data_IF_135584123388
#
_entry.id   IF_135584123388
#
_cell.length_a   1.000
_cell.length_b   1.000
_cell.length_c   1.000
_cell.angle_alpha   90.00
_cell.angle_beta   90.00
_cell.angle_gamma   90.00
#
_symmetry.space_group_name_H-M   'P 1'
#
loop_
_entity.id
_entity.type
_entity.pdbx_description
1 polymer ?
#
# COMPACT_ATOMS: atom_id res chain seq x y z
N UNK A 1 16.23 -21.65 37.16
CA UNK A 1 16.25 -20.12 37.06
C UNK A 1 16.19 -19.70 35.58
N UNK A 2 15.43 -18.65 34.82
CA UNK A 2 15.62 -17.97 33.81
C UNK A 2 16.35 -17.12 33.73
N UNK A 3 17.58 -17.12 32.72
CA UNK A 3 18.58 -16.44 32.56
C UNK A 3 17.86 -15.25 31.86
N UNK A 4 17.44 -13.89 31.64
CA UNK A 4 17.20 -12.85 31.08
C UNK A 4 18.45 -12.31 30.14
N UNK A 5 19.01 -13.08 29.62
CA UNK A 5 20.08 -12.65 28.69
C UNK A 5 19.47 -11.20 27.87
N UNK A 6 19.62 -10.03 28.11
CA UNK A 6 19.37 -8.80 27.61
C UNK A 6 19.55 -8.92 26.33
N UNK A 7 18.78 -9.23 25.48
CA UNK A 7 19.14 -9.71 23.69
C UNK A 7 18.95 -8.29 23.58
N UNK A 8 20.36 -7.72 22.70
CA UNK A 8 20.22 -6.78 21.63
C UNK A 8 19.14 -5.77 20.89
N UNK A 9 18.58 -4.88 20.64
CA UNK A 9 17.21 -4.06 20.05
C UNK A 9 17.55 -4.54 18.26
N UNK A 10 18.85 -4.80 18.18
CA UNK A 10 19.13 -4.79 16.71
C UNK A 10 18.52 -6.15 16.21
N UNK A 11 19.25 -7.19 16.87
CA UNK A 11 18.87 -8.27 16.97
C UNK A 11 16.96 -8.83 17.35
N UNK A 12 16.65 -8.13 18.08
CA UNK A 12 15.07 -8.06 17.87
C UNK A 12 14.49 -8.25 16.69
N UNK A 13 15.03 -6.91 16.03
CA UNK A 13 14.31 -6.77 15.07
C UNK A 13 14.86 -7.11 13.42
N UNK A 14 15.70 -7.96 13.79
CA UNK A 14 16.14 -8.67 12.69
C UNK A 14 15.33 -9.88 12.36
N UNK A 15 15.18 -10.56 14.09
CA UNK A 15 14.56 -11.66 14.14
C UNK A 15 12.94 -11.25 14.06
N UNK A 16 12.65 -10.29 13.89
CA UNK A 16 11.06 -9.83 13.86
C UNK A 16 10.53 -9.74 12.04
N UNK A 17 11.73 -9.05 11.94
CA UNK A 17 12.19 -8.96 9.92
C UNK A 17 11.90 -10.43 9.21
N UNK A 18 12.68 -11.15 10.07
CA UNK A 18 12.57 -12.97 9.56
C UNK A 18 11.25 -13.03 9.94
N UNK A 19 10.34 -13.14 11.14
CA UNK A 19 9.38 -13.33 11.05
C UNK A 19 8.02 -12.90 10.28
N UNK A 20 8.23 -11.55 10.13
CA UNK A 20 7.21 -10.78 8.87
C UNK A 20 7.38 -10.81 7.77
N UNK A 21 8.51 -11.77 7.04
CA UNK A 21 8.80 -11.57 5.55
C UNK A 21 8.33 -13.48 5.47
N UNK A 22 8.71 -14.14 6.50
CA UNK A 22 8.91 -15.65 6.73
C UNK A 22 7.39 -16.17 6.67
N UNK A 23 7.67 -17.52 6.12
CA UNK A 23 6.04 -18.51 6.09
C UNK A 23 6.55 -19.08 7.58
N UNK A 24 7.00 -18.63 8.90
CA UNK A 24 7.61 -19.77 10.15
C UNK A 24 6.34 -18.74 11.12
N UNK A 25 5.80 -19.77 11.87
CA UNK A 25 5.08 -19.42 12.77
C UNK A 25 6.00 -19.12 14.05
N UNK A 26 5.39 -18.48 14.97
CA UNK A 26 5.98 -17.58 15.84
C UNK A 26 6.91 -18.20 16.72
N UNK A 27 6.26 -19.55 17.09
CA UNK A 27 6.76 -20.91 18.11
C UNK A 27 7.88 -21.27 17.57
N UNK A 28 7.71 -21.42 16.17
CA UNK A 28 8.97 -22.26 15.22
C UNK A 28 10.35 -21.17 15.20
N UNK A 29 10.12 -19.89 15.28
CA UNK A 29 10.87 -18.92 15.00
C UNK A 29 11.76 -18.65 16.62
N UNK A 30 10.81 -19.00 17.35
CA UNK A 30 11.50 -18.69 18.91
C UNK A 30 12.18 -19.89 19.24
N UNK A 31 11.72 -21.12 19.22
CA UNK A 31 12.54 -22.11 19.16
C UNK A 31 13.80 -22.21 18.53
N UNK A 32 13.87 -21.77 16.94
CA UNK A 32 14.98 -21.72 16.07
C UNK A 32 16.12 -20.46 16.56
N UNK A 33 15.65 -19.37 17.34
CA UNK A 33 16.72 -18.57 18.12
C UNK A 33 16.76 -18.69 19.30
N UNK A 34 16.08 -20.06 19.83
CA UNK A 34 16.08 -20.46 21.28
C UNK A 34 15.89 -19.01 22.73
N UNK A 35 14.87 -18.71 22.19
CA UNK A 35 14.09 -17.49 22.59
C UNK A 35 13.21 -17.91 23.82
N UNK A 36 13.17 -17.36 24.41
CA UNK A 36 11.36 -18.13 25.26
C UNK A 36 10.15 -17.62 24.29
N UNK A 37 9.35 -18.35 24.79
CA UNK A 37 7.88 -18.65 23.88
C UNK A 37 7.08 -17.10 24.51
N UNK A 38 6.81 -16.69 23.33
CA UNK A 38 5.82 -15.08 23.85
C UNK A 38 6.96 -13.97 23.43
N UNK A 39 7.86 -14.30 23.43
CA UNK A 39 9.09 -12.83 22.99
C UNK A 39 8.66 -12.29 21.88
N UNK A 40 8.68 -12.90 20.55
CA UNK A 40 8.07 -12.39 19.50
C UNK A 40 6.95 -11.55 19.67
N UNK A 41 6.03 -12.03 20.38
CA UNK A 41 4.51 -11.21 20.47
C UNK A 41 4.94 -9.79 21.45
N UNK A 42 5.68 -9.93 22.53
CA UNK A 42 6.27 -8.97 23.49
C UNK A 42 7.15 -7.89 22.67
N UNK A 43 7.74 -8.37 22.01
CA UNK A 43 8.25 -7.62 20.55
C UNK A 43 7.83 -6.70 19.95
N UNK A 44 6.48 -7.56 18.96
CA UNK A 44 5.51 -6.55 18.22
C UNK A 44 5.41 -5.91 18.94
N UNK A 45 4.54 -5.74 20.05
CA UNK A 45 3.70 -4.83 21.01
C UNK A 45 5.00 -3.58 21.23
N UNK A 46 6.63 -4.15 21.91
CA UNK A 46 6.98 -3.11 22.03
C UNK A 46 7.71 -2.16 20.65
N UNK A 47 8.08 -2.67 19.62
CA UNK A 47 7.84 -1.98 18.66
C UNK A 47 6.94 -1.53 17.84
N UNK A 48 5.75 -1.57 18.18
CA UNK A 48 4.55 -0.55 17.91
C UNK A 48 4.15 -1.65 16.52
N UNK A 49 4.36 -2.60 16.37
CA UNK A 49 4.74 -3.54 14.97
C UNK A 49 3.19 -4.65 14.77
N UNK A 50 2.45 -4.50 13.85
CA UNK A 50 0.94 -5.40 13.49
C UNK A 50 1.82 -6.94 13.26
N UNK A 51 0.73 -7.40 13.81
CA UNK A 51 0.99 -8.74 13.92
C UNK A 51 0.63 -9.29 12.91
N UNK A 52 1.73 -10.40 12.36
CA UNK A 52 1.09 -10.95 10.71
C UNK A 52 -0.27 -11.87 11.25
N UNK A 53 -1.26 -11.60 9.96
CA UNK A 53 -2.67 -12.04 10.10
C UNK A 53 -2.48 -13.33 10.25
N UNK A 54 -2.88 -13.84 11.49
CA UNK A 54 -2.77 -15.42 11.76
C UNK A 54 -4.17 -16.24 10.65
N UNK A 55 -4.12 -16.75 9.94
CA UNK A 55 -5.54 -17.47 9.12
C UNK A 55 -6.38 -17.70 10.73
N UNK A 56 -7.21 -17.60 10.97
CA UNK A 56 -7.72 -17.79 12.03
C UNK A 56 -8.51 -19.35 11.56
N UNK A 57 -7.66 -20.41 11.89
CA UNK A 57 -8.00 -21.92 11.50
C UNK A 57 -9.88 -21.82 12.44
N UNK A 58 -10.55 -21.57 12.51
CA UNK A 58 -12.28 -21.91 13.13
C UNK A 58 -11.69 -23.69 12.31
N UNK A 59 -12.02 -24.08 12.98
CA UNK A 59 -11.97 -25.50 12.58
C UNK A 59 -13.24 -26.27 11.83
N UNK A 60 -13.61 -25.54 10.73
CA UNK A 60 -14.83 -25.60 9.87
C UNK A 60 -13.74 -26.26 8.57
N UNK A 61 -14.83 -27.39 8.60
CA UNK A 61 -14.24 -28.20 7.38
C UNK A 61 -13.84 -27.96 5.95
N UNK A 62 -13.27 -28.22 5.28
CA UNK A 62 -13.66 -27.57 3.68
C UNK A 62 -13.96 -26.28 3.41
N UNK A 63 -12.16 -25.76 2.76
CA UNK A 63 -12.20 -25.33 1.67
C UNK A 63 -10.86 -24.94 1.11
N UNK A 64 -10.63 -25.10 -0.05
CA UNK A 64 -9.24 -25.11 -0.37
C UNK A 64 -8.40 -24.31 -0.51
N UNK A 65 -7.03 -24.45 0.03
CA UNK A 65 -5.52 -23.66 -0.35
C UNK A 65 -5.57 -23.14 -1.56
N UNK A 66 -5.21 -22.00 -2.17
CA UNK A 66 -4.05 -21.77 -3.14
C UNK A 66 -5.23 -20.59 -3.87
N UNK A 67 -5.54 -19.72 -3.53
CA UNK A 67 -5.78 -18.29 -4.30
C UNK A 67 -5.15 -17.08 -3.41
N UNK A 68 -4.61 -16.53 -3.03
CA UNK A 68 -4.85 -15.04 -2.05
C UNK A 68 -3.61 -14.78 -3.07
N UNK A 69 -2.42 -15.48 -3.17
CA UNK A 69 -1.28 -14.54 -4.11
C UNK A 69 -1.34 -14.09 -4.89
N UNK A 70 -2.40 -14.78 -6.59
CA UNK A 70 -2.73 -14.85 -7.74
C UNK A 70 -3.88 -13.18 -7.90
N UNK A 71 -5.33 -13.63 -6.81
CA UNK A 71 -5.83 -12.24 -7.03
C UNK A 71 -4.82 -10.74 -6.60
N UNK A 72 -3.88 -11.15 -5.67
CA UNK A 72 -3.02 -9.67 -5.02
C UNK A 72 -2.46 -9.11 -6.62
N UNK A 73 -1.77 -9.88 -7.57
CA UNK A 73 -0.72 -9.56 -8.29
C UNK A 73 -1.75 -9.28 -9.88
N UNK A 74 -3.04 -10.11 -9.80
CA UNK A 74 -4.21 -9.66 -10.54
C UNK A 74 -4.30 -8.21 -10.98
N UNK A 75 -4.91 -7.68 -9.06
CA UNK A 75 -5.20 -6.57 -8.68
C UNK A 75 -4.29 -5.65 -8.90
N UNK A 76 -2.78 -6.14 -8.56
CA UNK A 76 -1.71 -5.00 -8.62
C UNK A 76 -1.76 -4.76 -10.24
N UNK A 77 -1.62 -5.72 -11.46
CA UNK A 77 -1.88 -5.18 -12.85
C UNK A 77 -2.95 -4.75 -13.44
N UNK A 78 -4.45 -4.67 -13.03
CA UNK A 78 -5.33 -4.54 -13.39
C UNK A 78 -5.35 -2.86 -12.73
N UNK A 79 -5.02 -2.55 -11.60
CA UNK A 79 -4.59 -1.03 -10.89
C UNK A 79 -3.35 -0.54 -11.81
N UNK A 80 -2.76 -0.70 -12.20
CA UNK A 80 -1.29 0.11 -13.02
C UNK A 80 -1.84 0.12 -14.57
N UNK A 81 -3.01 -1.06 -15.13
CA UNK A 81 -3.68 -0.59 -16.07
C UNK A 81 -4.46 0.68 -16.11
N UNK A 82 -5.68 0.84 -15.03
CA UNK A 82 -6.50 2.07 -14.76
C UNK A 82 -5.66 3.39 -14.60
N UNK A 83 -4.20 3.14 -14.17
CA UNK A 83 -3.57 4.61 -13.32
C UNK A 83 -3.02 5.11 -14.82
N UNK A 84 -2.51 4.08 -15.67
CA UNK A 84 -2.27 4.46 -17.24
C UNK A 84 -3.34 4.75 -18.03
N UNK A 85 -4.24 4.46 -17.91
CA UNK A 85 -5.51 5.43 -18.47
C UNK A 85 -6.10 6.18 -18.59
N UNK A 86 -6.08 6.50 -17.16
CA UNK A 86 -6.36 7.88 -16.54
C UNK A 86 -5.59 9.20 -16.71
N UNK A 87 -4.41 8.70 -16.13
CA UNK A 87 -2.92 9.98 -16.90
C UNK A 87 -3.31 10.42 -18.48
N UNK A 88 -3.65 9.21 -19.47
CA UNK A 88 -4.24 9.22 -20.63
C UNK A 88 -4.83 10.60 -20.79
N UNK A 89 -6.15 9.71 -20.38
CA UNK A 89 -7.49 10.89 -20.08
C UNK A 89 -7.36 12.18 -19.51
N UNK A 90 -6.59 12.14 -18.69
CA UNK A 90 -6.07 13.36 -18.27
C UNK A 90 -5.84 14.83 -18.96
N UNK A 91 -4.56 13.80 -19.34
CA UNK A 91 -3.20 14.27 -20.45
C UNK A 91 -4.40 15.22 -21.49
N UNK A 92 -5.52 14.20 -22.44
CA UNK A 92 -6.09 14.66 -23.02
C UNK A 92 -7.14 15.90 -22.81
N UNK A 93 -7.66 16.00 -21.51
CA UNK A 93 -8.82 16.99 -21.39
C UNK A 93 -7.63 18.10 -21.11
N UNK A 94 -6.51 18.30 -19.97
CA UNK A 94 -5.49 19.27 -20.19
C UNK A 94 -5.08 19.95 -21.69
N UNK A 95 -4.99 19.02 -22.59
CA UNK A 95 -4.71 19.80 -24.03
C UNK A 95 -5.82 20.02 -25.02
N UNK A 96 -7.10 19.51 -24.48
CA UNK A 96 -8.67 20.01 -24.79
C UNK A 96 -8.81 21.71 -24.12
N UNK A 97 -8.46 21.27 -23.34
CA UNK A 97 -8.56 23.01 -22.15
C UNK A 97 -7.80 23.82 -23.09
N UNK A 98 -6.29 23.86 -23.14
CA UNK A 98 -5.33 24.49 -23.71
C UNK A 98 -6.12 24.92 -25.16
N UNK A 99 -6.56 24.30 -26.05
CA UNK A 99 -6.87 24.39 -27.26
C UNK A 99 -8.29 25.41 -27.41
N UNK A 100 -8.56 24.90 -26.29
CA UNK A 100 -10.28 25.82 -25.76
C UNK A 100 -10.02 27.20 -25.69
N UNK A 101 -9.01 27.47 -24.93
CA UNK A 101 -8.65 29.21 -24.28
C UNK A 101 -7.85 29.94 -25.58
N UNK A 102 -6.97 28.88 -26.50
CA UNK A 102 -6.36 29.55 -27.29
C UNK A 102 -7.73 30.19 -28.96
N UNK A 103 -8.23 28.49 -28.66
CA UNK A 103 -9.48 29.63 -29.71
C UNK A 103 -10.45 30.41 -28.76
N UNK A 104 -10.56 30.70 -27.67
CA UNK A 104 -11.18 31.64 -27.22
C UNK A 104 -10.03 33.05 -27.28
N UNK A 105 -9.45 32.92 -27.06
CA UNK A 105 -7.99 34.02 -27.50
C UNK A 105 -8.37 35.13 -28.94
N UNK A 106 -8.22 33.69 -29.76
CA UNK A 106 -8.44 34.23 -31.21
C UNK A 106 -9.75 34.39 -31.91
N UNK A 107 -10.62 34.03 -31.05
CA UNK A 107 -11.94 34.54 -31.39
C UNK A 107 -12.35 36.09 -30.54
N UNK A 108 -11.66 36.72 -29.22
CA UNK A 108 -11.64 37.81 -29.12
C UNK A 108 -10.82 38.70 -30.11
N UNK A 109 -9.70 38.19 -30.49
CA UNK A 109 -9.15 39.15 -31.20
C UNK A 109 -9.89 39.43 -32.44
N UNK A 110 -10.12 38.72 -33.30
CA UNK A 110 -11.00 38.58 -34.62
C UNK A 110 -12.18 39.18 -34.51
N UNK A 111 -13.16 39.08 -33.72
CA UNK A 111 -14.11 39.55 -33.90
C UNK A 111 -14.25 40.82 -32.50
N UNK A 112 -13.69 41.25 -31.80
CA UNK A 112 -13.81 41.99 -30.49
C UNK A 112 -15.22 41.33 -29.73
N UNK A 113 -15.21 40.57 -29.46
CA UNK A 113 -16.42 39.53 -28.89
C UNK A 113 -15.24 39.29 -27.36
N UNK A 114 -16.03 39.80 -26.15
CA UNK A 114 -15.88 39.20 -25.14
C UNK A 114 -16.20 37.94 -24.53
N UNK A 115 -16.11 36.76 -24.56
CA UNK A 115 -16.10 35.51 -24.10
C UNK A 115 -16.02 35.39 -23.15
N UNK A 116 -14.95 35.47 -22.58
CA UNK A 116 -14.54 35.42 -21.21
C UNK A 116 -15.32 36.12 -20.20
N UNK A 117 -15.64 35.83 -18.99
CA UNK A 117 -16.50 36.22 -17.67
C UNK A 117 -15.53 37.34 -17.09
N UNK A 118 -16.02 38.22 -16.76
CA UNK A 118 -15.30 39.60 -16.27
C UNK A 118 -14.67 39.10 -14.75
N UNK A 119 -13.76 38.18 -14.02
CA UNK A 119 -13.17 38.37 -12.75
C UNK A 119 -13.45 39.49 -11.92
N UNK A 120 -13.59 41.07 -12.04
CA UNK A 120 -13.81 42.43 -11.79
C UNK A 120 -15.64 42.67 -11.18
N UNK A 121 -15.92 41.46 -10.57
CA UNK A 121 -17.07 42.12 -9.78
C UNK A 121 -17.04 41.95 -8.22
N UNK A 122 -16.36 43.68 -8.03
CA UNK A 122 -16.31 43.72 -6.66
C UNK A 122 -17.61 43.89 -5.81
#
# INVERSE_FOLDING_TARGET
MRNNKKIDDQIRLAILNSYLHGNKGKYTIEKENGISRGSIRKWLRIFGLEDKPFPLYMKDKAVSTGTEDVSSEEDITSLKVRIKQLESELKRAEMARDVYDCMIDLAEEKYHIKVRKNSDVK
#
